data_IF_449238411118
#
_entry.id   IF_449238411118
#
_cell.length_a   1.000
_cell.length_b   1.000
_cell.length_c   1.000
_cell.angle_alpha   90.00
_cell.angle_beta   90.00
_cell.angle_gamma   90.00
#
_symmetry.space_group_name_H-M   'P 1'
#
loop_
_entity.id
_entity.type
_entity.pdbx_description
1 polymer ?
#
# COMPACT_ATOMS: atom_id res chain seq x y z
N UNK A 1 -10.54 9.47 -30.72
CA UNK A 1 -10.93 9.56 -28.92
C UNK A 1 -9.37 9.53 -28.94
N UNK A 2 -9.23 10.60 -27.43
CA UNK A 2 -8.20 10.49 -26.83
C UNK A 2 -8.43 9.21 -25.90
N UNK A 3 -6.99 8.89 -25.98
CA UNK A 3 -6.99 7.10 -25.05
C UNK A 3 -6.27 8.11 -23.62
N UNK A 4 -7.07 7.76 -22.89
CA UNK A 4 -7.35 8.15 -21.37
C UNK A 4 -5.43 7.55 -20.09
N UNK A 5 -5.16 8.75 -20.04
CA UNK A 5 -4.05 8.28 -19.15
C UNK A 5 -4.26 7.52 -18.35
N UNK A 6 -3.71 6.03 -17.96
CA UNK A 6 -4.01 5.39 -16.64
C UNK A 6 -2.90 5.79 -15.60
N UNK A 7 -3.06 5.83 -14.02
CA UNK A 7 -2.06 5.89 -13.68
C UNK A 7 -1.90 4.50 -12.25
N UNK A 8 -1.27 3.51 -12.95
CA UNK A 8 -0.95 2.48 -12.02
C UNK A 8 -0.59 2.77 -10.42
N UNK A 9 -0.63 2.89 -9.63
CA UNK A 9 -0.55 3.17 -8.19
C UNK A 9 0.37 1.74 -7.50
N UNK A 10 1.04 1.53 -6.92
CA UNK A 10 2.32 0.53 -7.06
C UNK A 10 2.29 0.63 -5.20
N UNK A 11 2.43 -0.56 -4.59
CA UNK A 11 2.66 -0.50 -3.34
C UNK A 11 2.25 -2.33 -2.81
N UNK A 12 3.00 -2.84 -1.76
CA UNK A 12 2.50 -3.88 -1.55
C UNK A 12 1.57 -4.34 -1.21
N UNK A 13 0.46 -3.66 -0.92
CA UNK A 13 -1.28 -3.52 -0.51
C UNK A 13 -1.09 -4.33 1.41
N UNK A 14 -2.08 -4.87 1.63
CA UNK A 14 -2.25 -5.23 2.75
C UNK A 14 -3.54 -5.86 3.11
N UNK A 15 -4.15 -6.85 3.50
CA UNK A 15 -5.29 -7.66 3.65
C UNK A 15 -5.87 -6.16 4.07
N UNK A 16 -7.29 -6.44 3.35
CA UNK A 16 -8.42 -4.99 3.47
C UNK A 16 -9.76 -5.59 3.94
N UNK A 17 -9.57 -5.76 5.61
CA UNK A 17 -10.98 -5.99 6.26
C UNK A 17 -12.02 -4.80 6.35
N UNK A 18 -13.14 -5.20 5.85
CA UNK A 18 -14.20 -3.75 6.00
C UNK A 18 -14.96 -4.17 7.25
N UNK A 19 -14.32 -2.44 7.78
CA UNK A 19 -14.47 -1.90 9.31
C UNK A 19 -15.88 -2.04 9.62
N UNK A 20 -16.27 -2.76 9.98
CA UNK A 20 -17.50 -2.90 10.44
C UNK A 20 -17.73 -1.55 11.54
N UNK A 21 -16.85 -1.38 11.97
CA UNK A 21 -16.86 -0.45 13.18
C UNK A 21 -17.87 0.83 13.06
N UNK A 22 -17.86 1.55 11.57
CA UNK A 22 -18.50 2.22 11.16
C UNK A 22 -20.12 2.55 11.09
N UNK A 23 -20.58 1.25 11.56
CA UNK A 23 -21.94 0.71 11.74
C UNK A 23 -22.16 0.20 13.35
N UNK A 24 -21.68 0.54 14.07
CA UNK A 24 -22.15 0.17 15.58
C UNK A 24 -22.92 0.88 15.95
N UNK A 25 -23.92 1.59 15.16
CA UNK A 25 -25.18 2.63 15.95
C UNK A 25 -26.02 1.89 15.02
N UNK A 26 -26.16 0.94 14.62
CA UNK A 26 -27.34 0.17 13.58
C UNK A 26 -27.52 -1.21 14.54
N UNK A 27 -28.73 -1.32 14.89
CA UNK A 27 -29.45 -2.52 15.22
C UNK A 27 -28.99 -4.00 14.27
N UNK A 28 -28.80 -2.97 13.26
CA UNK A 28 -28.60 -4.12 11.87
C UNK A 28 -27.50 -5.40 11.85
N UNK A 29 -26.58 -4.82 12.45
CA UNK A 29 -25.05 -5.29 12.34
C UNK A 29 -25.01 -6.59 13.34
N UNK A 30 -25.51 -7.08 14.04
CA UNK A 30 -24.99 -8.52 14.89
C UNK A 30 -25.79 -9.69 13.67
N UNK A 31 -26.70 -9.70 12.90
CA UNK A 31 -26.77 -10.67 12.16
C UNK A 31 -25.28 -11.05 11.10
N UNK A 32 -24.33 -10.35 10.44
CA UNK A 32 -24.21 -10.25 9.48
C UNK A 32 -22.66 -10.85 9.45
N UNK A 33 -22.27 -10.52 10.73
CA UNK A 33 -20.75 -10.60 11.53
C UNK A 33 -20.00 -11.77 10.83
N UNK A 34 -20.51 -12.68 10.80
CA UNK A 34 -19.07 -14.13 10.94
C UNK A 34 -18.51 -14.55 9.54
N UNK A 35 -19.14 -13.81 8.44
CA UNK A 35 -18.70 -14.42 7.22
C UNK A 35 -17.04 -14.26 6.29
N UNK A 36 -17.01 -12.69 6.43
CA UNK A 36 -16.14 -12.48 5.48
C UNK A 36 -14.86 -12.33 5.25
N UNK A 37 -13.74 -12.34 6.62
CA UNK A 37 -12.37 -11.92 7.06
C UNK A 37 -11.21 -12.82 6.88
N UNK A 38 -11.16 -13.44 7.14
CA UNK A 38 -10.03 -14.92 7.76
C UNK A 38 -9.23 -14.98 6.73
N UNK A 39 -10.14 -15.15 5.08
CA UNK A 39 -9.10 -15.86 3.88
C UNK A 39 -7.94 -14.61 3.52
N UNK A 40 -8.36 -12.71 3.25
CA UNK A 40 -7.44 -11.94 2.72
C UNK A 40 -6.00 -12.00 3.85
N UNK A 41 -5.80 -12.05 4.93
CA UNK A 41 -4.74 -12.07 5.63
C UNK A 41 -3.91 -13.72 5.38
N UNK A 42 -4.47 -14.71 5.18
CA UNK A 42 -4.00 -15.81 4.61
C UNK A 42 -3.36 -16.08 3.44
N UNK A 43 -4.01 -15.21 1.98
CA UNK A 43 -3.69 -14.91 0.62
C UNK A 43 -2.51 -14.03 1.36
N UNK A 44 -2.69 -12.85 1.57
CA UNK A 44 -1.68 -12.17 1.32
C UNK A 44 0.23 -12.56 2.26
N UNK A 45 -0.04 -13.17 3.30
CA UNK A 45 0.57 -13.93 3.92
C UNK A 45 1.65 -15.12 2.48
N UNK A 46 0.34 -15.80 2.00
CA UNK A 46 0.98 -16.58 1.41
C UNK A 46 1.63 -16.32 -0.13
N UNK A 47 1.50 -14.85 -0.17
CA UNK A 47 1.74 -14.13 -1.50
C UNK A 47 3.03 -13.76 -1.60
N UNK A 48 3.03 -12.97 -0.32
CA UNK A 48 4.56 -12.11 0.34
C UNK A 48 5.53 -13.38 0.96
N UNK A 49 5.76 -14.44 1.52
CA UNK A 49 6.62 -15.76 1.88
C UNK A 49 6.39 -16.18 0.26
N UNK A 50 5.97 -16.41 -0.50
CA UNK A 50 5.96 -16.50 -2.00
C UNK A 50 7.35 -16.25 -2.79
N UNK A 51 7.18 -14.65 -2.30
CA UNK A 51 7.91 -13.93 -3.36
C UNK A 51 9.26 -13.97 -3.26
N UNK A 52 10.35 -14.48 -3.95
CA UNK A 52 11.61 -14.93 -3.47
C UNK A 52 12.58 -13.39 -4.22
N UNK A 53 11.60 -12.37 -4.21
CA UNK A 53 12.30 -11.05 -5.06
C UNK A 53 12.85 -10.06 -3.30
N UNK A 54 11.47 -10.53 -2.52
CA UNK A 54 11.63 -10.31 -1.01
C UNK A 54 12.56 -10.99 0.34
N UNK A 55 11.87 -12.64 0.47
CA UNK A 55 12.56 -13.28 0.97
C UNK A 55 11.98 -14.40 0.12
N UNK A 56 13.80 -14.68 -0.19
CA UNK A 56 14.79 -15.77 -0.29
C UNK A 56 14.82 -17.18 0.59
N UNK A 57 13.58 -17.69 0.17
CA UNK A 57 13.17 -19.01 0.74
C UNK A 57 13.51 -20.15 0.43
N UNK A 58 14.81 -21.19 0.96
CA UNK A 58 14.97 -22.48 1.00
C UNK A 58 13.65 -23.11 0.18
N UNK A 59 13.22 -24.16 -0.37
CA UNK A 59 12.07 -25.25 -1.08
C UNK A 59 10.73 -23.90 -1.04
N UNK A 60 10.85 -22.65 -1.26
CA UNK A 60 9.82 -21.51 -1.33
C UNK A 60 8.57 -22.04 -1.90
N UNK A 61 8.18 -23.07 -2.42
CA UNK A 61 7.03 -23.89 -2.51
C UNK A 61 6.08 -24.34 -1.61
N UNK A 62 7.47 -24.96 -0.87
CA UNK A 62 6.85 -25.72 0.19
C UNK A 62 6.58 -25.13 2.04
N UNK A 63 7.69 -24.45 2.00
CA UNK A 63 7.58 -23.01 3.09
C UNK A 63 6.74 -22.23 3.09
N UNK A 64 6.46 -21.47 2.02
CA UNK A 64 5.49 -20.48 2.05
C UNK A 64 4.31 -20.35 2.39
N UNK A 65 3.56 -21.12 2.35
CA UNK A 65 2.06 -21.74 2.57
C UNK A 65 1.99 -22.00 4.19
N UNK A 66 3.18 -23.22 4.65
CA UNK A 66 3.50 -23.49 5.62
C UNK A 66 3.92 -22.27 6.79
N UNK A 67 4.66 -21.27 6.68
CA UNK A 67 4.59 -19.87 7.08
C UNK A 67 3.97 -19.18 7.19
N UNK A 68 2.91 -18.69 5.91
CA UNK A 68 1.97 -18.10 5.87
C UNK A 68 0.61 -19.16 7.02
N UNK A 69 0.24 -19.90 7.33
CA UNK A 69 -0.73 -20.44 8.08
C UNK A 69 -0.30 -20.51 9.28
N UNK A 70 1.39 -20.78 9.68
CA UNK A 70 1.86 -20.74 11.29
C UNK A 70 1.41 -19.13 11.53
N UNK A 71 1.63 -17.88 10.64
CA UNK A 71 1.70 -16.66 11.06
C UNK A 71 0.25 -16.02 11.13
N UNK A 72 -1.04 -16.37 10.32
CA UNK A 72 -1.99 -16.25 9.99
C UNK A 72 -2.94 -15.44 11.07
N UNK A 73 -2.71 -16.72 12.57
CA UNK A 73 -3.51 -16.25 13.62
C UNK A 73 -3.03 -15.05 14.19
N UNK A 74 -1.62 -14.94 14.27
CA UNK A 74 -1.38 -13.75 14.89
C UNK A 74 -1.33 -12.44 14.11
N UNK A 75 -0.94 -12.38 12.95
CA UNK A 75 -1.31 -11.27 12.26
C UNK A 75 -2.70 -10.96 12.32
N UNK A 76 -3.81 -11.60 12.42
CA UNK A 76 -5.28 -11.35 12.12
C UNK A 76 -5.92 -10.88 13.19
N UNK A 77 -4.88 -11.18 14.71
CA UNK A 77 -4.92 -10.62 15.42
C UNK A 77 -4.83 -9.20 15.68
N UNK A 78 -3.34 -8.72 15.49
CA UNK A 78 -2.91 -7.57 14.55
C UNK A 78 -3.55 -6.60 13.94
N UNK A 79 -4.35 -7.08 12.96
CA UNK A 79 -5.36 -6.52 12.18
C UNK A 79 -6.36 -6.05 12.87
N UNK A 80 -6.93 -6.67 13.73
CA UNK A 80 -8.03 -6.55 14.06
C UNK A 80 -8.28 -5.33 15.57
N UNK A 81 -6.92 -5.63 16.09
CA UNK A 81 -6.43 -4.63 16.98
C UNK A 81 -6.31 -2.68 16.76
N UNK A 82 -6.47 -2.74 15.54
CA UNK A 82 -5.55 -1.21 14.32
C UNK A 82 -7.12 -1.18 14.20
N UNK A 83 -8.21 -2.07 14.03
CA UNK A 83 -9.64 -1.76 13.55
C UNK A 83 -10.35 -2.27 12.56
N UNK A 84 -9.69 -4.05 12.57
CA UNK A 84 -10.07 -5.22 11.64
C UNK A 84 -9.33 -5.08 9.88
N UNK A 85 -8.55 -4.29 9.82
CA UNK A 85 -7.54 -4.01 8.35
C UNK A 85 -6.65 -3.41 8.40
N UNK A 86 -6.15 -3.47 7.10
CA UNK A 86 -5.20 -2.26 6.71
C UNK A 86 -5.79 -1.34 6.10
N UNK A 87 -5.38 -0.04 6.06
CA UNK A 87 -5.99 0.92 5.49
C UNK A 87 -5.45 1.28 4.44
N UNK A 88 -4.81 0.68 4.41
CA UNK A 88 -3.73 1.23 2.51
C UNK A 88 -4.33 1.46 1.74
N UNK A 89 -5.29 0.26 1.09
CA UNK A 89 -5.98 0.25 -0.36
C UNK A 89 -6.89 1.77 0.09
N UNK A 90 -7.99 2.01 1.35
CA UNK A 90 -8.63 3.39 0.68
C UNK A 90 -7.46 4.26 0.58
N UNK A 91 -6.43 4.53 1.15
CA UNK A 91 -5.42 5.75 1.07
C UNK A 91 -4.80 5.64 -0.02
N UNK A 92 -4.70 4.44 -0.77
CA UNK A 92 -3.85 4.45 -2.18
C UNK A 92 -5.04 4.93 -3.20
N UNK A 93 -6.25 4.15 -3.03
CA UNK A 93 -7.61 4.53 -3.88
C UNK A 93 -7.91 6.34 -3.93
N UNK A 94 -7.56 7.10 -2.46
CA UNK A 94 -7.83 8.41 -2.31
C UNK A 94 -6.60 9.58 -2.98
N UNK A 95 -5.57 8.68 -2.66
CA UNK A 95 -4.61 9.77 -3.56
C UNK A 95 -4.23 9.54 -4.45
N UNK A 96 -4.62 8.49 -5.34
CA UNK A 96 -4.48 8.08 -6.73
C UNK A 96 -5.52 8.99 -7.36
N UNK A 97 -7.20 8.87 -6.93
CA UNK A 97 -7.95 9.90 -7.70
C UNK A 97 -7.99 11.08 -7.08
N UNK A 98 -7.50 11.98 -6.20
CA UNK A 98 -6.53 13.16 -6.09
C UNK A 98 -5.70 13.62 -6.98
N UNK A 99 -4.94 12.45 -7.42
CA UNK A 99 -3.98 12.99 -8.59
C UNK A 99 -4.31 12.82 -9.81
N UNK A 100 -4.73 12.16 -10.02
CA UNK A 100 -6.27 11.96 -11.35
C UNK A 100 -6.69 13.28 -11.52
N UNK A 101 -7.44 13.86 -10.58
CA UNK A 101 -8.53 14.81 -10.77
C UNK A 101 -7.38 16.30 -10.69
N UNK A 102 -6.03 16.05 -10.28
CA UNK A 102 -5.27 17.30 -10.31
C UNK A 102 -4.66 17.27 -11.89
N UNK A 103 -4.38 16.44 -11.97
CA UNK A 103 -3.64 15.91 -13.97
C UNK A 103 -4.78 16.57 -14.43
N UNK A 104 -5.79 16.41 -14.47
CA UNK A 104 -7.13 16.93 -15.49
C UNK A 104 -7.00 18.33 -15.90
N UNK A 105 -6.86 18.88 -14.52
CA UNK A 105 -6.71 20.27 -14.03
C UNK A 105 -5.51 20.60 -14.85
N UNK A 106 -4.29 20.75 -14.47
CA UNK A 106 -3.27 20.81 -14.59
C UNK A 106 -2.46 20.22 -16.49
N UNK A 107 -3.39 19.40 -17.01
CA UNK A 107 -2.72 18.70 -18.37
C UNK A 107 -4.16 18.56 -18.96
N UNK A 108 -5.07 19.21 -19.36
CA UNK A 108 -6.22 18.74 -19.43
C UNK A 108 -6.19 18.14 -21.64
N UNK A 109 -5.19 18.77 -21.74
CA UNK A 109 -5.01 18.37 -23.55
C UNK A 109 -4.90 16.37 -23.28
N UNK A 110 -4.30 15.76 -21.68
CA UNK A 110 -4.27 14.36 -21.74
C UNK A 110 -4.99 13.40 -20.89
N UNK A 111 -6.25 14.92 -20.69
CA UNK A 111 -7.30 14.54 -19.58
C UNK A 111 -8.79 12.91 -20.81
N UNK A 112 -9.23 12.32 -19.96
CA UNK A 112 -8.95 12.05 -18.81
C UNK A 112 -8.40 11.52 -18.11
N UNK A 113 -7.83 11.44 -16.65
CA UNK A 113 -6.80 10.61 -16.35
C UNK A 113 -7.33 9.44 -15.46
N UNK A 114 -7.25 8.56 -14.86
CA UNK A 114 -7.62 7.58 -14.25
C UNK A 114 -6.67 7.13 -13.24
N UNK A 115 -6.85 6.82 -12.31
CA UNK A 115 -6.03 5.84 -11.15
C UNK A 115 -6.43 4.32 -11.12
N UNK A 116 -5.49 3.52 -11.11
CA UNK A 116 -5.42 2.46 -10.77
C UNK A 116 -5.19 1.20 -9.58
N UNK A 117 -5.48 0.78 -8.85
CA UNK A 117 -4.24 0.36 -8.07
C UNK A 117 -4.08 -1.19 -8.37
N UNK A 118 -2.68 -1.12 -8.05
CA UNK A 118 -1.89 -2.53 -8.32
C UNK A 118 -1.16 -3.03 -7.00
N UNK A 119 -1.18 -4.17 -5.85
CA UNK A 119 -1.05 -4.54 -5.24
C UNK A 119 -0.22 -5.73 -5.35
N UNK A 120 1.22 -5.70 -4.76
CA UNK A 120 1.84 -7.10 -5.23
C UNK A 120 1.60 -8.48 -4.10
N UNK A 121 0.98 -8.00 -2.68
CA UNK A 121 0.14 -9.17 -2.66
C UNK A 121 -0.94 -9.02 -2.05
N UNK A 122 -1.79 -8.10 -1.83
CA UNK A 122 -3.34 -8.22 -1.80
C UNK A 122 -4.06 -7.84 -2.90
N UNK A 123 -5.18 -7.83 -2.66
CA UNK A 123 -6.51 -7.55 -3.86
C UNK A 123 -6.42 -5.97 -3.50
N UNK A 124 -6.43 -5.36 -4.83
CA UNK A 124 -6.51 -6.04 -6.29
C UNK A 124 -5.39 -6.15 -6.83
N UNK A 125 -4.55 -7.30 -7.16
CA UNK A 125 -3.53 -7.99 -7.74
C UNK A 125 -3.27 -7.20 -9.28
N UNK A 126 -1.77 -7.11 -9.87
CA UNK A 126 -1.81 -6.34 -11.42
C UNK A 126 -2.56 -7.71 -12.04
N UNK A 127 -3.31 -8.57 -11.85
CA UNK A 127 -3.49 -9.40 -12.69
C UNK A 127 -5.07 -8.82 -12.85
N UNK A 128 -5.99 -8.38 -11.85
CA UNK A 128 -6.72 -7.39 -11.76
C UNK A 128 -7.11 -6.57 -12.52
N UNK A 129 -5.94 -5.93 -12.04
CA UNK A 129 -5.43 -4.32 -12.62
C UNK A 129 -5.17 -4.45 -14.57
N UNK A 130 -4.80 -5.50 -14.53
CA UNK A 130 -4.49 -5.48 -15.88
C UNK A 130 -5.83 -5.60 -16.63
N UNK A 131 -6.86 -6.57 -16.09
CA UNK A 131 -8.21 -6.81 -16.63
C UNK A 131 -9.23 -5.00 -16.90
N UNK A 132 -8.62 -5.11 -16.10
CA UNK A 132 -9.83 -3.08 -15.94
C UNK A 132 -8.78 -2.20 -16.89
N UNK A 133 -7.54 -2.31 -17.23
CA UNK A 133 -7.26 -1.26 -17.82
C UNK A 133 -7.39 -1.82 -19.50
N UNK A 134 -7.53 -2.77 -19.45
CA UNK A 134 -7.78 -3.42 -20.96
C UNK A 134 -9.52 -3.42 -21.61
N UNK A 135 -10.28 -3.66 -20.60
CA UNK A 135 -12.04 -3.19 -20.20
C UNK A 135 -12.09 -1.63 -20.66
N UNK A 136 -10.93 -0.83 -19.94
CA UNK A 136 -11.26 0.82 -20.06
C UNK A 136 -10.62 1.29 -21.45
N UNK A 137 -9.66 0.20 -22.64
CA UNK A 137 -9.23 0.53 -23.31
C UNK A 137 -8.14 1.29 -23.66
N UNK A 138 -7.52 1.19 -21.95
CA UNK A 138 -6.51 2.20 -21.82
C UNK A 138 -5.25 1.77 -22.87
N UNK A 139 -4.53 2.86 -23.37
CA UNK A 139 -2.98 2.37 -24.46
C UNK A 139 -2.33 3.25 -23.34
N UNK A 140 -1.89 3.98 -22.48
CA UNK A 140 -0.65 4.30 -21.66
C UNK A 140 -1.00 4.67 -20.56
N UNK A 141 -0.30 4.05 -19.77
CA UNK A 141 0.03 4.12 -18.39
C UNK A 141 1.48 4.59 -17.38
N UNK A 142 1.43 5.18 -16.72
CA UNK A 142 2.39 5.31 -15.64
C UNK A 142 2.53 4.26 -14.37
N UNK A 143 3.33 3.35 -14.08
CA UNK A 143 3.41 3.17 -12.92
C UNK A 143 3.88 3.57 -12.07
N UNK A 144 3.61 3.77 -10.70
CA UNK A 144 4.23 5.15 -10.21
C UNK A 144 3.64 4.02 -9.11
N UNK A 145 5.47 4.32 -8.33
CA UNK A 145 5.34 3.47 -6.96
C UNK A 145 5.24 4.71 -5.99
N UNK A 146 4.03 3.89 -5.07
CA UNK A 146 4.10 4.62 -3.55
C UNK A 146 5.66 4.83 -2.59
N UNK A 147 6.14 4.04 -2.86
CA UNK A 147 7.86 4.22 -2.23
C UNK A 147 8.13 5.22 -2.63
N UNK A 148 8.84 6.12 -1.68
CA UNK A 148 9.61 7.24 -1.99
C UNK A 148 10.69 6.91 -2.55
N UNK A 149 12.00 5.87 -1.76
CA UNK A 149 12.92 5.42 -2.06
C UNK A 149 12.74 4.21 -2.95
N UNK A 150 13.74 3.67 -3.91
CA UNK A 150 13.84 2.70 -4.49
C UNK A 150 14.70 1.70 -3.61
N UNK A 151 13.30 0.11 -3.64
CA UNK A 151 14.53 -1.01 -3.09
C UNK A 151 13.85 -1.91 -3.79
N UNK A 152 15.16 -2.71 -4.20
CA UNK A 152 14.98 -4.03 -5.03
C UNK A 152 13.64 -5.02 -4.17
N UNK A 153 13.72 -5.01 -3.38
CA UNK A 153 12.22 -5.32 -2.34
C UNK A 153 11.12 -5.17 -2.10
N UNK A 154 10.90 -3.99 -2.64
CA UNK A 154 9.81 -3.17 -2.51
C UNK A 154 9.50 -2.85 -3.77
N UNK A 155 10.05 -1.63 -4.70
CA UNK A 155 10.15 -0.86 -5.85
C UNK A 155 10.09 -1.92 -6.90
N UNK A 156 11.18 -2.60 -6.69
CA UNK A 156 11.58 -4.06 -7.94
C UNK A 156 10.89 -4.92 -7.63
N UNK A 157 10.47 -5.60 -6.72
CA UNK A 157 9.49 -6.37 -6.39
C UNK A 157 8.36 -6.26 -7.57
N UNK A 158 7.77 -5.05 -7.09
CA UNK A 158 5.93 -4.79 -7.51
C UNK A 158 6.49 -4.36 -8.79
N UNK A 159 7.58 -3.70 -9.72
CA UNK A 159 7.99 -3.55 -11.28
C UNK A 159 7.95 -4.83 -11.68
N UNK A 160 9.12 -6.07 -11.48
CA UNK A 160 9.07 -7.01 -11.71
C UNK A 160 8.47 -7.72 -11.88
N UNK A 161 7.09 -7.86 -11.24
CA UNK A 161 5.62 -8.11 -10.89
C UNK A 161 5.19 -8.13 -12.59
N UNK A 162 4.96 -6.34 -12.19
CA UNK A 162 4.50 -6.24 -13.91
C UNK A 162 4.78 -6.51 -14.91
N UNK A 163 6.30 -6.28 -15.13
CA UNK A 163 6.96 -6.68 -16.19
C UNK A 163 6.85 -8.08 -16.94
N UNK A 164 6.84 -9.05 -15.46
CA UNK A 164 7.22 -10.63 -16.28
C UNK A 164 5.61 -10.94 -16.16
N UNK A 165 4.69 -10.44 -16.05
CA UNK A 165 3.22 -10.51 -16.49
C UNK A 165 2.53 -9.14 -17.84
N UNK A 166 3.61 -8.56 -18.41
CA UNK A 166 3.72 -7.59 -19.63
C UNK A 166 4.38 -8.74 -20.65
N UNK A 167 5.65 -9.76 -19.87
CA UNK A 167 6.08 -10.28 -20.54
C UNK A 167 5.26 -11.44 -21.17
N UNK A 168 4.01 -11.83 -20.16
CA UNK A 168 3.25 -12.75 -20.01
C UNK A 168 1.82 -12.61 -20.92
N UNK A 169 1.99 -11.33 -21.63
CA UNK A 169 0.64 -10.47 -22.41
C UNK A 169 -0.49 -9.85 -22.02
N UNK A 170 -0.52 -10.23 -20.45
CA UNK A 170 -1.69 -9.32 -19.64
C UNK A 170 -1.74 -8.09 -20.05
N UNK A 171 -0.32 -7.36 -20.42
CA UNK A 171 -0.79 -5.52 -20.27
C UNK A 171 -0.46 -5.60 -21.95
N UNK A 172 -0.76 -6.48 -22.75
CA UNK A 172 -0.45 -6.02 -24.19
C UNK A 172 -1.20 -5.18 -24.82
N UNK A 173 -0.43 -4.11 -25.63
CA UNK A 173 -0.54 -2.75 -26.09
C UNK A 173 -0.75 -1.81 -25.67
N UNK A 174 -0.24 -1.90 -24.19
CA UNK A 174 -0.13 -0.88 -23.23
C UNK A 174 1.23 -0.15 -23.30
N UNK A 175 1.72 1.31 -23.41
CA UNK A 175 3.13 1.92 -23.20
C UNK A 175 3.17 2.25 -21.92
N UNK A 176 4.08 1.78 -21.30
CA UNK A 176 4.54 2.22 -19.71
C UNK A 176 5.41 3.09 -19.85
N UNK A 177 5.50 4.30 -18.63
CA UNK A 177 6.18 5.08 -18.13
C UNK A 177 6.35 4.43 -16.87
N UNK A 178 7.64 4.84 -15.98
CA UNK A 178 7.82 4.90 -14.62
C UNK A 178 8.19 5.71 -13.90
N UNK A 179 7.54 5.52 -12.67
CA UNK A 179 8.08 6.70 -11.68
C UNK A 179 8.24 5.82 -10.87
N UNK A 180 9.83 5.46 -10.38
CA UNK A 180 10.86 4.43 -9.20
C UNK A 180 11.11 5.42 -7.97
N UNK A 181 11.28 6.58 -8.08
CA UNK A 181 11.30 6.99 -6.90
C UNK A 181 11.02 8.58 -7.07
N UNK A 182 10.69 9.20 -5.91
CA UNK A 182 10.15 10.53 -5.72
C UNK A 182 10.80 11.06 -4.20
N UNK A 183 11.61 10.50 -3.42
CA UNK A 183 12.04 10.70 -2.04
C UNK A 183 12.46 12.21 -2.10
N UNK A 184 13.29 12.77 -3.11
CA UNK A 184 13.51 14.14 -3.28
C UNK A 184 12.76 15.37 -3.48
N UNK A 185 11.05 14.69 -4.04
CA UNK A 185 10.29 15.96 -4.62
C UNK A 185 10.65 16.85 -3.41
N UNK A 186 10.31 18.42 -4.26
CA UNK A 186 10.04 19.23 -2.61
C UNK A 186 8.71 19.32 -1.87
N UNK A 187 7.87 19.14 -2.65
CA UNK A 187 6.70 18.65 -1.73
C UNK A 187 6.57 17.59 -0.99
N UNK A 188 7.31 16.34 -1.09
CA UNK A 188 7.51 15.45 -0.44
C UNK A 188 8.71 15.70 0.87
N UNK A 189 9.57 16.27 0.83
CA UNK A 189 10.38 16.91 1.45
C UNK A 189 9.57 17.91 2.91
N UNK A 190 8.91 19.15 2.23
CA UNK A 190 8.09 19.72 2.82
C UNK A 190 6.88 18.98 3.82
N UNK A 191 6.13 18.21 3.34
CA UNK A 191 5.36 17.40 3.92
C UNK A 191 6.11 16.48 5.20
N UNK A 192 6.92 16.16 4.57
CA UNK A 192 7.91 15.06 6.05
C UNK A 192 8.82 15.90 7.13
N UNK A 193 8.65 17.28 6.42
CA UNK A 193 9.61 18.54 7.74
C UNK A 193 8.46 18.45 8.71
N UNK A 194 7.19 18.99 8.11
CA UNK A 194 6.29 19.82 8.57
C UNK A 194 6.05 19.33 10.28
N UNK A 195 5.67 17.99 10.31
CA UNK A 195 5.42 17.41 11.54
C UNK A 195 6.71 17.52 12.87
N UNK A 196 8.17 17.84 11.97
CA UNK A 196 8.96 18.37 12.64
C UNK A 196 9.38 19.29 13.27
N UNK A 197 9.10 19.97 12.57
CA UNK A 197 9.06 21.60 12.70
C UNK A 197 8.08 21.97 13.85
N UNK A 198 6.82 21.06 13.43
CA UNK A 198 5.67 22.08 14.28
C UNK A 198 5.91 20.94 15.75
N UNK A 199 6.84 19.95 16.24
CA UNK A 199 7.40 18.87 16.99
C UNK A 199 8.34 20.14 17.92
N UNK A 200 9.03 20.95 16.93
CA UNK A 200 10.50 21.64 17.43
C UNK A 200 9.54 22.91 17.97
N UNK A 201 8.75 23.39 17.53
CA UNK A 201 7.98 24.56 17.47
C UNK A 201 7.32 24.51 19.10
N UNK A 202 6.71 23.01 19.61
CA UNK A 202 6.24 23.03 20.32
C UNK A 202 6.97 23.38 21.64
N UNK A 203 8.15 22.31 21.88
CA UNK A 203 9.43 22.38 22.83
C UNK A 203 9.37 23.48 22.68
N UNK A 204 9.83 24.58 22.07
CA UNK A 204 10.66 26.01 22.20
C UNK A 204 9.42 26.03 22.83
N UNK A 205 8.16 26.54 22.47
CA UNK A 205 6.99 27.00 23.21
C UNK A 205 6.67 26.47 24.62
N UNK A 206 6.98 25.60 25.16
CA UNK A 206 7.13 24.27 25.72
C UNK A 206 7.78 24.74 27.10
N UNK A 207 9.21 25.52 26.81
CA UNK A 207 10.69 25.80 27.80
C UNK A 207 10.12 27.07 27.91
N UNK A 208 9.20 27.92 27.41
CA UNK A 208 8.55 29.10 27.78
C UNK A 208 7.17 29.56 28.52
N UNK A 209 6.57 27.92 28.59
CA UNK A 209 5.44 28.06 29.69
C UNK A 209 5.57 26.64 30.67
N UNK A 210 6.59 26.11 30.77
CA UNK A 210 6.63 25.63 32.27
C UNK A 210 5.74 24.67 32.93
N UNK A 211 5.05 23.90 31.62
CA UNK A 211 3.92 22.86 32.53
C UNK A 211 3.45 22.34 30.87
N UNK A 212 4.17 20.81 31.16
CA UNK A 212 3.60 19.59 30.72
C UNK A 212 4.11 18.29 30.90
N UNK A 213 3.47 17.29 31.56
CA UNK A 213 4.02 16.63 31.35
C UNK A 213 4.62 15.41 30.89
N UNK A 214 5.88 14.92 31.69
CA UNK A 214 6.96 14.09 30.79
C UNK A 214 5.93 12.82 30.61
N UNK A 215 6.18 12.59 29.02
CA UNK A 215 5.99 11.47 28.49
C UNK A 215 7.21 10.58 28.46
N UNK A 216 6.84 9.97 29.55
CA UNK A 216 7.82 8.28 29.31
C UNK A 216 7.62 7.62 28.57
N UNK A 217 8.86 7.81 27.84
CA UNK A 217 8.80 6.59 26.71
C UNK A 217 9.56 5.16 27.13
N UNK A 218 8.71 4.69 27.78
CA UNK A 218 9.19 3.40 27.44
C UNK A 218 9.69 2.58 26.39
N UNK A 219 11.05 2.61 26.39
CA UNK A 219 12.07 1.92 25.07
C UNK A 219 12.02 0.27 25.66
N UNK A 220 11.67 -0.51 24.73
CA UNK A 220 12.25 -1.52 25.49
C UNK A 220 13.27 -1.64 25.17
N UNK A 221 13.94 -2.35 26.45
CA UNK A 221 15.34 -3.02 26.60
C UNK A 221 15.32 -3.91 25.84
N UNK A 222 16.49 -3.64 24.66
CA UNK A 222 16.75 -4.60 24.06
C UNK A 222 17.97 -5.63 24.95
N UNK A 223 17.68 -6.71 25.28
CA UNK A 223 19.04 -7.18 26.10
C UNK A 223 19.86 -7.79 24.13
N UNK A 224 21.31 -7.23 24.73
CA UNK A 224 22.35 -7.83 23.78
C UNK A 224 22.67 -8.87 24.44
N UNK A 225 22.62 -10.29 23.80
CA UNK A 225 23.20 -11.36 24.52
C UNK A 225 24.66 -11.51 23.36
N UNK A 226 25.79 -10.92 23.89
CA UNK A 226 27.14 -11.13 23.23
C UNK A 226 27.56 -12.66 23.75
N UNK A 227 28.48 -12.94 22.82
CA UNK A 227 28.53 -14.15 22.06
C UNK A 227 29.05 -15.45 22.62
#
# INVERSE_FOLDING_TARGET
>A
MLSSLAIVMLNMGGPSTVCLLALKDSHFVEAVLPIVQVSETSDFLKNLFSDGDLIPLPFQSLLAPWIAKRRTPRIEKQYIDIGGGSPIRRWTEFQGEGMAALLDELHPTTAPHKSYVAFRYASPLADETARRLKEDGVKRAVAFTQYPQYSCSTTGSSLNDIYRKSKAGLFSGISWSVIDRWGTHPGFVEVGSSPFLFCVRLRSLSSTLGCLPEYRSGSPKISRREP
#
